data_IF_008469517597
#
_entry.id   IF_008469517597
#
_cell.length_a   1.000
_cell.length_b   1.000
_cell.length_c   1.000
_cell.angle_alpha   90.00
_cell.angle_beta   90.00
_cell.angle_gamma   90.00
#
_symmetry.space_group_name_H-M   'P 1'
#
loop_
_entity.id
_entity.type
_entity.pdbx_description
1 polymer ?
#
# COMPACT_ATOMS: atom_id res chain seq x y z
N UNK A 1 16.29 -7.17 22.92
CA UNK A 1 16.53 -5.57 23.46
C UNK A 1 16.22 -5.03 22.16
N UNK A 2 15.79 -3.76 22.78
CA UNK A 2 15.43 -2.69 21.65
C UNK A 2 16.50 -1.88 22.15
N UNK A 3 16.93 -1.58 21.23
CA UNK A 3 18.58 -0.79 21.31
C UNK A 3 17.71 -0.01 19.95
N UNK A 4 16.96 1.23 19.84
CA UNK A 4 17.22 2.11 18.92
C UNK A 4 17.65 3.21 19.65
N UNK A 5 18.47 3.75 19.52
CA UNK A 5 18.66 5.56 19.88
C UNK A 5 17.83 6.38 18.96
N UNK A 6 16.55 6.46 19.82
CA UNK A 6 15.51 7.75 19.44
C UNK A 6 16.20 9.19 19.48
N UNK A 7 16.79 9.21 17.73
CA UNK A 7 16.85 10.38 17.74
C UNK A 7 15.41 11.56 18.40
N UNK A 8 15.47 12.81 18.63
CA UNK A 8 15.25 14.01 19.01
C UNK A 8 13.92 13.96 17.71
N UNK A 9 13.95 13.63 16.62
CA UNK A 9 13.51 13.75 15.08
C UNK A 9 11.90 12.61 15.39
N UNK A 10 12.82 11.61 15.83
CA UNK A 10 11.26 10.47 16.04
C UNK A 10 10.68 10.86 16.87
N UNK A 11 10.96 11.51 18.19
CA UNK A 11 10.22 11.84 19.46
C UNK A 11 9.61 12.79 19.17
N UNK A 12 9.96 13.41 18.78
CA UNK A 12 9.21 15.07 18.13
C UNK A 12 7.81 14.42 17.17
N UNK A 13 8.40 13.69 15.94
CA UNK A 13 7.12 13.58 14.66
C UNK A 13 6.23 12.26 15.91
N UNK A 14 6.33 11.42 16.59
CA UNK A 14 5.88 10.41 17.17
C UNK A 14 4.43 11.57 18.40
N UNK A 15 5.51 12.36 18.82
CA UNK A 15 4.16 13.24 19.93
C UNK A 15 3.73 14.17 18.75
N UNK A 16 3.90 14.72 17.31
CA UNK A 16 2.91 15.49 16.84
C UNK A 16 1.78 14.54 16.21
N UNK A 17 2.28 13.32 15.89
CA UNK A 17 1.00 12.25 15.52
C UNK A 17 0.37 11.90 16.52
N UNK A 18 0.94 11.36 17.65
CA UNK A 18 -0.14 11.13 18.82
C UNK A 18 -1.21 12.16 18.72
N UNK A 19 -0.75 13.65 18.66
CA UNK A 19 -1.82 14.36 19.51
C UNK A 19 -2.63 14.83 18.05
N UNK A 20 -2.00 14.96 16.87
CA UNK A 20 -3.37 14.57 15.53
C UNK A 20 -4.32 13.73 15.40
N UNK A 21 -3.56 12.52 15.95
CA UNK A 21 -4.73 11.22 16.08
C UNK A 21 -5.51 10.85 17.07
N UNK A 22 -4.99 12.07 18.28
CA UNK A 22 -5.67 12.11 19.59
C UNK A 22 -6.74 13.24 19.28
N UNK A 23 -6.64 13.82 18.74
CA UNK A 23 -7.50 14.77 18.70
C UNK A 23 -8.49 14.52 17.37
N UNK A 24 -8.44 13.76 16.56
CA UNK A 24 -9.10 12.96 15.32
C UNK A 24 -10.43 12.12 16.03
N UNK A 25 -9.55 11.04 17.07
CA UNK A 25 -10.41 9.99 17.60
C UNK A 25 -11.19 10.60 18.36
N UNK A 26 -10.46 11.37 19.52
CA UNK A 26 -11.67 11.60 20.61
C UNK A 26 -12.89 12.30 20.11
N UNK A 27 -13.04 12.89 19.13
CA UNK A 27 -14.21 13.07 18.13
C UNK A 27 -15.41 12.34 18.05
N UNK A 28 -15.06 11.05 17.81
CA UNK A 28 -15.43 9.43 17.60
C UNK A 28 -16.00 9.80 15.96
N UNK A 29 -16.48 8.35 15.95
CA UNK A 29 -16.71 7.61 14.50
C UNK A 29 -16.50 9.29 13.36
N UNK A 30 -18.31 10.15 13.72
CA UNK A 30 -18.10 11.03 13.08
C UNK A 30 -17.22 11.78 12.25
N UNK A 31 -16.01 12.25 13.27
CA UNK A 31 -15.13 13.15 13.24
C UNK A 31 -14.65 12.20 12.12
N UNK A 32 -13.79 10.71 12.77
CA UNK A 32 -13.00 10.03 12.00
C UNK A 32 -13.68 9.81 10.47
N UNK A 33 -15.14 9.72 10.44
CA UNK A 33 -15.39 9.91 8.80
C UNK A 33 -15.32 10.95 7.85
N UNK A 34 -15.41 12.39 8.99
CA UNK A 34 -15.17 13.67 8.17
C UNK A 34 -13.57 13.71 7.71
N UNK A 35 -12.56 13.13 8.56
CA UNK A 35 -11.33 13.73 8.66
C UNK A 35 -10.88 12.50 7.13
N UNK A 36 -11.47 11.14 7.18
CA UNK A 36 -10.87 10.21 6.13
C UNK A 36 -11.85 10.58 5.25
N UNK A 37 -12.92 11.98 4.64
CA UNK A 37 -13.53 11.83 4.13
C UNK A 37 -12.64 13.09 2.84
N UNK A 38 -11.77 13.61 3.38
CA UNK A 38 -11.47 14.61 2.59
C UNK A 38 -9.37 14.30 2.54
N UNK A 39 -9.07 13.33 3.72
CA UNK A 39 -7.69 13.19 3.45
C UNK A 39 -7.08 11.60 2.49
N UNK A 40 -8.19 10.72 2.78
CA UNK A 40 -7.95 9.83 1.75
C UNK A 40 -7.75 9.45 0.28
N UNK A 41 -8.98 10.51 -0.19
CA UNK A 41 -9.19 10.78 -1.78
C UNK A 41 -7.97 11.33 -2.02
N UNK A 42 -7.57 12.58 -1.20
CA UNK A 42 -6.30 13.33 -1.65
C UNK A 42 -5.10 12.31 -1.70
N UNK A 43 -4.69 11.42 -0.72
CA UNK A 43 -3.36 10.41 -0.74
C UNK A 43 -3.61 9.39 -1.89
N UNK A 44 -5.10 8.88 -2.13
CA UNK A 44 -5.05 8.21 -3.54
C UNK A 44 -4.68 8.45 -4.49
N UNK A 45 -5.50 9.64 -4.86
CA UNK A 45 -5.03 10.47 -6.06
C UNK A 45 -3.24 11.36 -6.19
N UNK A 46 -2.95 11.38 -4.95
CA UNK A 46 -1.30 11.39 -4.79
C UNK A 46 -0.22 10.41 -5.44
N UNK A 47 -1.29 9.24 -4.98
CA UNK A 47 -0.43 8.22 -4.80
C UNK A 47 -0.87 7.47 -6.12
N UNK A 48 -1.64 7.09 -6.54
CA UNK A 48 -1.99 7.46 -8.14
C UNK A 48 -0.82 8.30 -9.01
N UNK A 49 -0.42 9.36 -9.05
CA UNK A 49 -0.10 10.36 -9.43
C UNK A 49 1.38 9.93 -9.61
N UNK A 50 2.11 9.55 -8.33
CA UNK A 50 3.24 9.36 -8.63
C UNK A 50 3.47 8.07 -8.89
N UNK A 51 2.81 6.86 -8.75
CA UNK A 51 2.71 6.12 -9.60
C UNK A 51 2.78 5.72 -11.07
N UNK A 52 2.14 6.59 -11.78
CA UNK A 52 1.58 6.78 -13.01
C UNK A 52 2.80 7.73 -13.51
N UNK A 53 3.78 8.19 -12.60
CA UNK A 53 4.85 9.03 -13.13
C UNK A 53 6.12 7.82 -13.29
N UNK A 54 5.97 6.61 -12.21
CA UNK A 54 7.19 5.68 -12.25
C UNK A 54 6.76 4.88 -13.54
N UNK A 55 5.52 4.72 -14.11
CA UNK A 55 5.25 3.50 -15.27
C UNK A 55 5.31 4.49 -16.46
N UNK A 56 4.97 6.21 -16.48
CA UNK A 56 5.23 6.47 -17.87
C UNK A 56 6.90 7.07 -18.04
N UNK A 57 7.70 6.89 -17.20
CA UNK A 57 8.80 7.20 -17.32
C UNK A 57 9.57 6.29 -17.54
N UNK A 58 9.33 5.20 -16.86
CA UNK A 58 9.35 3.40 -17.33
C UNK A 58 8.74 2.76 -18.62
N UNK A 59 8.12 3.53 -19.42
CA UNK A 59 6.91 2.55 -20.27
C UNK A 59 7.99 1.65 -21.10
N UNK A 60 8.46 2.12 -21.59
CA UNK A 60 9.62 0.48 -22.33
C UNK A 60 10.07 -0.63 -21.46
N UNK A 61 9.76 -0.84 -20.00
CA UNK A 61 10.04 -1.55 -18.88
C UNK A 61 8.75 -2.30 -18.32
N UNK A 62 8.11 -1.84 -18.80
CA UNK A 62 6.47 -2.52 -18.11
C UNK A 62 6.32 -3.51 -19.27
N UNK A 63 6.30 -3.44 -20.30
CA UNK A 63 6.06 -4.78 -20.92
C UNK A 63 7.33 -6.09 -20.25
N UNK A 64 8.41 -5.99 -20.28
CA UNK A 64 9.94 -6.67 -19.74
C UNK A 64 8.97 -7.12 -18.36
N UNK A 65 8.65 -6.18 -17.63
CA UNK A 65 8.37 -6.65 -15.98
C UNK A 65 7.15 -7.18 -15.80
N UNK A 66 5.40 -7.31 -16.87
CA UNK A 66 4.75 -7.81 -16.47
C UNK A 66 5.18 -9.07 -17.39
N UNK A 67 6.17 -9.43 -17.96
CA UNK A 67 6.75 -10.91 -18.51
C UNK A 67 7.32 -11.75 -17.63
N UNK A 68 8.27 -10.48 -17.10
CA UNK A 68 9.27 -11.44 -15.74
C UNK A 68 7.78 -11.61 -14.78
N UNK A 69 7.16 -10.60 -14.43
CA UNK A 69 5.76 -11.25 -13.07
C UNK A 69 5.32 -12.51 -14.19
N UNK A 70 4.40 -13.01 -14.96
CA UNK A 70 4.34 -13.83 -15.33
C UNK A 70 5.41 -15.41 -15.81
N UNK A 71 6.31 -15.04 -16.25
CA UNK A 71 7.17 -15.93 -16.34
C UNK A 71 7.73 -16.61 -15.14
N UNK A 72 8.13 -15.77 -14.07
CA UNK A 72 8.49 -16.09 -12.62
C UNK A 72 7.22 -17.15 -12.18
N UNK A 73 5.82 -16.47 -12.00
CA UNK A 73 5.11 -17.29 -11.81
C UNK A 73 4.95 -19.22 -12.11
N UNK A 74 4.99 -19.16 -13.53
CA UNK A 74 4.89 -20.35 -14.30
C UNK A 74 6.04 -21.07 -14.20
N UNK A 75 7.76 -20.58 -14.23
CA UNK A 75 8.97 -21.16 -14.20
C UNK A 75 9.04 -22.35 -12.77
N UNK A 76 9.99 -23.33 -13.59
CA UNK A 76 9.96 -24.11 -12.60
C UNK A 76 11.25 -24.09 -11.46
N UNK A 77 11.81 -23.07 -11.62
CA UNK A 77 12.72 -22.46 -10.42
C UNK A 77 11.90 -21.79 -9.26
N UNK A 78 10.31 -21.55 -9.42
CA UNK A 78 9.46 -21.28 -8.26
C UNK A 78 8.97 -22.94 -7.77
N UNK A 79 8.58 -23.63 -8.60
CA UNK A 79 8.87 -25.22 -8.25
C UNK A 79 10.07 -26.32 -7.59
N UNK A 80 11.28 -25.71 -8.37
CA UNK A 80 12.53 -26.38 -7.87
C UNK A 80 13.28 -25.94 -6.92
N UNK A 81 12.88 -24.85 -5.84
CA UNK A 81 13.38 -23.94 -5.25
C UNK A 81 13.54 -24.67 -3.75
N UNK A 82 13.32 -26.08 -3.49
CA UNK A 82 12.90 -26.37 -2.25
C UNK A 82 11.42 -26.12 -1.98
N UNK A 83 10.72 -25.90 -2.78
CA UNK A 83 9.30 -25.80 -3.64
C UNK A 83 8.21 -25.94 -2.94
N UNK A 84 7.88 -26.76 -2.11
CA UNK A 84 6.59 -26.85 -1.72
C UNK A 84 6.60 -25.82 -0.47
N UNK A 85 7.49 -25.71 0.28
CA UNK A 85 7.87 -24.76 1.48
C UNK A 85 7.80 -22.86 0.99
N UNK A 86 8.25 -22.91 0.35
CA UNK A 86 7.98 -21.44 -0.17
C UNK A 86 7.12 -21.26 -1.06
N UNK A 87 6.45 -22.10 -1.81
CA UNK A 87 5.25 -21.51 -2.33
C UNK A 87 3.94 -21.65 -1.25
N UNK A 88 3.96 -22.60 -0.25
CA UNK A 88 3.11 -22.58 1.11
C UNK A 88 3.35 -20.79 1.67
N UNK A 89 4.22 -20.48 1.98
CA UNK A 89 4.69 -19.45 2.31
C UNK A 89 4.54 -18.35 1.88
N UNK A 90 4.73 -18.31 0.58
CA UNK A 90 4.10 -17.24 -0.38
C UNK A 90 2.68 -16.54 -0.67
N UNK A 91 1.67 -18.34 -0.89
CA UNK A 91 0.87 -18.07 -0.77
C UNK A 91 -0.15 -17.61 0.45
N UNK A 92 0.61 -18.41 1.84
CA UNK A 92 -0.19 -17.80 2.63
C UNK A 92 0.33 -16.28 3.01
N UNK A 93 1.44 -15.44 2.99
CA UNK A 93 1.66 -14.24 2.95
C UNK A 93 0.82 -13.20 2.09
N UNK A 94 0.91 -13.86 0.86
CA UNK A 94 0.02 -13.36 -0.57
C UNK A 94 -1.54 -13.31 0.09
N UNK A 95 -2.25 -14.58 0.75
CA UNK A 95 -3.64 -14.46 1.11
C UNK A 95 -4.01 -13.79 1.83
N UNK A 96 -3.06 -13.64 3.14
CA UNK A 96 -2.83 -12.86 4.28
C UNK A 96 -3.11 -11.68 4.00
N UNK A 97 -2.36 -10.88 3.07
CA UNK A 97 -1.49 -9.55 2.75
C UNK A 97 -3.22 -8.96 2.01
N UNK A 98 -3.60 -9.61 1.35
CA UNK A 98 -5.03 -9.43 0.34
C UNK A 98 -6.23 -9.03 1.28
N UNK A 99 -6.03 -10.03 2.60
CA UNK A 99 -7.14 -10.29 3.18
C UNK A 99 -7.27 -8.99 4.17
N UNK A 100 -5.77 -8.87 4.54
CA UNK A 100 -5.94 -7.50 5.48
C UNK A 100 -6.33 -6.03 4.66
N UNK A 101 -5.80 -5.99 2.97
CA UNK A 101 -5.53 -4.88 2.18
C UNK A 101 -7.00 -4.65 2.16
N UNK A 102 -8.30 -5.53 1.69
CA UNK A 102 -9.52 -5.82 1.36
C UNK A 102 -10.50 -5.64 2.60
N UNK A 103 -9.39 -5.40 3.88
CA UNK A 103 -10.89 -5.56 5.03
C UNK A 103 -11.42 -6.76 5.23
N UNK A 104 -11.10 -8.02 4.48
CA UNK A 104 -12.09 -9.18 4.24
C UNK A 104 -12.26 -9.71 5.68
N UNK A 105 -13.26 -9.72 5.92
CA UNK A 105 -13.38 -10.81 7.00
C UNK A 105 -13.17 -9.95 8.69
N UNK A 106 -12.16 -8.84 8.64
CA UNK A 106 -11.89 -8.01 9.95
C UNK A 106 -12.53 -7.77 10.68
N UNK A 107 -13.99 -7.43 10.19
CA UNK A 107 -15.29 -6.85 10.89
C UNK A 107 -15.05 -4.75 10.93
N UNK A 108 -14.24 -4.77 10.58
CA UNK A 108 -13.77 -2.80 10.68
C UNK A 108 -14.56 -2.44 9.03
N UNK A 109 -14.61 -3.07 7.98
CA UNK A 109 -15.54 -2.37 7.04
C UNK A 109 -16.92 -2.29 7.17
N UNK A 110 -18.18 -3.00 7.59
CA UNK A 110 -19.25 -3.00 8.51
C UNK A 110 -19.33 -2.07 9.38
N UNK A 111 -18.15 -1.52 10.09
CA UNK A 111 -18.11 -0.57 11.21
C UNK A 111 -18.23 0.59 10.55
N UNK A 112 -17.46 0.51 9.33
CA UNK A 112 -17.28 1.95 8.22
C UNK A 112 -18.49 1.84 8.24
N UNK A 113 -18.92 1.12 7.30
CA UNK A 113 -20.35 1.40 6.42
C UNK A 113 -21.90 1.24 7.47
N UNK A 114 -21.26 1.23 8.54
CA UNK A 114 -22.66 1.44 9.54
C UNK A 114 -22.22 3.06 9.60
N UNK A 115 -21.39 3.85 9.51
CA UNK A 115 -21.77 5.56 9.45
C UNK A 115 -22.20 6.17 8.09
N UNK A 116 -22.85 5.04 7.58
CA UNK A 116 -23.53 5.73 5.57
C UNK A 116 -24.99 5.94 5.71
N UNK A 117 -24.81 7.05 5.49
CA UNK A 117 -25.72 7.84 5.12
C UNK A 117 -26.96 7.19 4.31
N UNK A 118 -27.11 5.79 4.00
CA UNK A 118 -27.99 5.45 2.87
C UNK A 118 -29.18 4.16 3.43
N UNK A 119 -30.36 4.46 2.84
CA UNK A 119 -31.24 3.10 3.31
C UNK A 119 -31.37 2.21 2.24
N UNK A 120 -30.37 1.70 1.29
CA UNK A 120 -30.33 0.84 0.83
C UNK A 120 -29.15 0.37 0.43
N UNK A 121 -28.89 -1.37 1.09
CA UNK A 121 -28.15 -2.37 1.37
C UNK A 121 -27.35 -2.18 0.09
N UNK A 122 -27.72 -1.73 -1.33
CA UNK A 122 -27.53 -2.37 -2.62
C UNK A 122 -26.13 -1.49 -3.06
N UNK A 123 -27.02 -0.29 -2.38
CA UNK A 123 -26.13 1.47 -2.69
C UNK A 123 -24.59 0.92 -1.79
N UNK A 124 -25.27 0.71 -0.62
CA UNK A 124 -23.47 0.60 0.27
C UNK A 124 -22.11 -0.34 -0.60
N UNK A 125 -23.45 -1.65 -1.05
CA UNK A 125 -22.63 -2.47 -1.58
C UNK A 125 -21.98 -2.21 -3.16
N UNK A 126 -22.28 -1.67 -3.44
CA UNK A 126 -21.90 -1.07 -4.77
C UNK A 126 -20.79 -0.02 -4.96
N UNK A 127 -20.73 0.77 -3.59
CA UNK A 127 -19.50 1.48 -2.87
C UNK A 127 -18.33 0.84 -2.59
N UNK A 128 -18.61 0.01 -1.56
CA UNK A 128 -18.05 -0.66 -0.98
C UNK A 128 -17.00 -1.39 -2.10
N UNK A 129 -17.41 -1.95 -3.20
CA UNK A 129 -16.95 -2.91 -4.27
C UNK A 129 -16.19 -1.64 -5.05
N UNK A 130 -16.63 -0.50 -5.27
CA UNK A 130 -15.26 0.07 -6.04
C UNK A 130 -14.17 0.47 -5.04
N UNK A 131 -14.73 0.49 -3.71
CA UNK A 131 -12.79 0.67 -3.05
C UNK A 131 -11.98 -0.50 -3.28
N UNK A 132 -12.28 -1.81 -3.05
CA UNK A 132 -12.30 -3.01 -3.55
C UNK A 132 -11.52 -2.92 -4.80
N UNK A 133 -11.81 -2.58 -5.56
CA UNK A 133 -11.88 -2.66 -7.42
C UNK A 133 -10.41 -1.70 -7.09
N UNK A 134 -10.76 -0.40 -6.74
CA UNK A 134 -10.06 0.20 -6.32
C UNK A 134 -8.49 -0.31 -6.19
N UNK A 135 -8.33 -0.63 -4.97
CA UNK A 135 -7.11 -0.84 -3.99
C UNK A 135 -6.37 -2.59 -4.80
N UNK A 136 -7.12 -3.00 -5.07
CA UNK A 136 -6.54 -4.47 -5.58
C UNK A 136 -6.17 -4.10 -6.70
N UNK A 137 -7.16 -3.49 -7.74
CA UNK A 137 -6.68 -3.50 -9.72
C UNK A 137 -5.73 -1.92 -9.84
N UNK A 138 -5.98 -0.92 -9.75
CA UNK A 138 -5.15 0.54 -9.74
C UNK A 138 -3.72 0.41 -8.71
N UNK A 139 -4.08 0.15 -7.33
CA UNK A 139 -3.21 0.74 -6.34
C UNK A 139 -2.20 -0.24 -6.60
N UNK A 140 -2.74 -1.57 -5.73
CA UNK A 140 -1.68 -3.18 -5.68
C UNK A 140 -0.60 -3.15 -7.24
N UNK A 141 -1.64 -2.98 -8.35
CA UNK A 141 -0.51 -3.48 -10.13
C UNK A 141 0.19 -2.35 -9.97
N UNK A 142 -0.19 -1.06 -9.64
CA UNK A 142 0.94 0.29 -9.92
C UNK A 142 1.93 0.07 -8.46
N UNK A 143 1.62 -0.36 -7.73
CA UNK A 143 2.91 -1.16 -6.73
C UNK A 143 3.63 -1.80 -6.95
N UNK A 144 3.09 -2.79 -7.35
CA UNK A 144 3.81 -4.46 -7.82
C UNK A 144 4.75 -3.86 -9.24
N UNK A 145 4.30 -3.15 -10.39
CA UNK A 145 4.94 -2.63 -11.57
C UNK A 145 5.91 -1.92 -11.02
N UNK A 146 5.97 -1.10 -10.02
CA UNK A 146 6.90 0.18 -9.55
C UNK A 146 8.25 -0.89 -9.12
N UNK A 147 7.59 -1.37 -7.77
CA UNK A 147 8.67 -2.39 -7.57
C UNK A 147 9.10 -3.04 -7.98
N UNK A 148 8.76 -3.87 -9.38
CA UNK A 148 9.24 -4.71 -10.45
C UNK A 148 10.72 -3.81 -11.10
N UNK A 149 10.06 -3.20 -11.69
CA UNK A 149 10.41 -2.09 -12.85
C UNK A 149 11.94 -1.14 -11.97
N UNK A 150 11.35 -1.44 -10.74
CA UNK A 150 12.85 -0.43 -9.92
C UNK A 150 13.77 -1.47 -9.21
N UNK A 151 13.67 -2.91 -9.76
CA UNK A 151 14.14 -3.91 -8.92
C UNK A 151 15.27 -3.91 -7.33
N UNK A 152 13.47 -3.18 -6.65
CA UNK A 152 14.14 -3.10 -5.04
C UNK A 152 13.90 -4.87 -4.23
N UNK A 153 12.94 -5.43 -4.87
CA UNK A 153 12.68 -6.54 -4.57
C UNK A 153 13.34 -7.49 -4.39
N UNK A 154 14.79 -7.48 -5.13
CA UNK A 154 15.75 -8.52 -5.32
C UNK A 154 16.47 -7.60 -3.66
N UNK A 155 16.80 -6.89 -3.01
CA UNK A 155 17.53 -6.33 -1.91
C UNK A 155 16.80 -7.28 -1.00
N UNK A 156 17.76 -8.17 0.11
CA UNK A 156 17.08 -8.83 0.59
C UNK A 156 17.19 -7.91 2.92
N UNK A 157 17.69 -6.80 2.24
CA UNK A 157 18.13 -5.56 3.64
C UNK A 157 16.32 -4.99 3.33
N UNK A 158 15.58 -5.18 2.57
CA UNK A 158 14.17 -4.45 2.64
C UNK A 158 13.21 -5.11 2.89
N UNK A 159 12.76 -4.77 4.01
CA UNK A 159 11.44 -5.58 4.10
C UNK A 159 9.92 -4.91 4.32
N UNK A 160 8.66 -5.54 4.13
CA UNK A 160 7.54 -4.58 4.19
C UNK A 160 7.28 -3.18 3.23
N UNK A 161 7.26 -2.21 3.79
CA UNK A 161 7.18 -0.90 3.22
C UNK A 161 8.12 -0.51 2.30
N UNK A 162 9.54 -0.42 3.26
CA UNK A 162 10.85 0.24 2.70
C UNK A 162 11.23 -0.50 1.84
N UNK A 163 10.47 -1.31 0.67
CA UNK A 163 10.26 -2.08 -0.88
C UNK A 163 10.02 -0.97 -1.59
N UNK A 164 8.84 -0.40 -1.02
CA UNK A 164 7.90 0.62 -1.87
C UNK A 164 8.79 1.88 -1.67
N UNK A 165 9.28 2.10 -0.72
CA UNK A 165 9.69 3.96 -0.48
C UNK A 165 11.30 3.98 -1.29
N UNK A 166 12.09 2.74 -1.47
CA UNK A 166 13.22 2.02 -2.32
C UNK A 166 12.61 2.42 -3.61
N UNK A 167 11.49 1.76 -4.11
CA UNK A 167 10.81 1.56 -5.23
C UNK A 167 11.00 3.25 -6.02
N UNK A 168 9.89 4.08 -5.10
CA UNK A 168 9.56 5.13 -5.54
C UNK A 168 10.60 6.78 -5.31
N UNK A 169 11.90 6.28 -4.87
CA UNK A 169 12.78 6.92 -4.42
C UNK A 169 13.75 6.63 -5.99
N UNK A 170 13.58 5.45 -5.99
CA UNK A 170 14.71 4.89 -7.05
C UNK A 170 14.19 5.22 -8.97
N UNK A 171 12.59 5.26 -8.84
CA UNK A 171 11.81 5.46 -9.91
C UNK A 171 11.15 6.75 -10.07
N UNK A 172 11.15 8.19 -9.05
CA UNK A 172 10.81 9.27 -9.44
C UNK A 172 12.21 10.06 -9.88
N UNK A 173 11.59 10.94 -10.41
CA UNK A 173 13.02 12.01 -11.15
C UNK A 173 12.93 12.73 -10.31
N UNK A 174 12.96 12.95 -9.44
CA UNK A 174 12.68 14.01 -7.87
C UNK A 174 14.10 13.50 -6.34
N UNK A 175 14.28 14.71 -5.81
CA UNK A 175 15.13 13.90 -4.84
C UNK A 175 14.69 13.15 -3.97
N UNK A 176 15.44 12.16 -3.61
CA UNK A 176 15.05 11.01 -2.49
C UNK A 176 13.71 11.50 -1.32
N UNK A 177 14.71 12.76 -0.70
CA UNK A 177 13.73 12.95 0.47
C UNK A 177 12.14 13.57 -0.10
N UNK A 178 11.86 14.02 -1.24
CA UNK A 178 10.72 14.67 -1.66
C UNK A 178 9.69 13.08 -2.06
N UNK A 179 10.42 12.26 -2.72
CA UNK A 179 9.63 11.15 -3.07
C UNK A 179 9.29 10.13 -1.51
N UNK A 180 10.18 10.27 -0.46
CA UNK A 180 10.02 9.72 0.50
C UNK A 180 8.56 10.39 1.32
N UNK A 181 8.97 11.65 1.23
CA UNK A 181 7.77 12.77 2.09
C UNK A 181 6.41 12.40 1.78
N UNK A 182 6.34 12.46 -0.22
CA UNK A 182 5.19 12.06 -0.75
C UNK A 182 4.75 10.93 -0.42
N UNK A 183 4.92 9.97 -0.44
CA UNK A 183 5.13 8.52 -0.05
C UNK A 183 4.60 8.31 1.29
N UNK A 184 5.61 8.87 2.65
CA UNK A 184 4.53 8.89 3.55
C UNK A 184 3.61 9.38 3.98
N UNK A 185 3.24 11.01 3.08
CA UNK A 185 1.69 10.96 3.22
C UNK A 185 0.65 9.90 2.59
N UNK A 186 0.94 9.26 1.96
CA UNK A 186 0.08 8.02 1.03
C UNK A 186 -0.38 6.96 1.83
N UNK A 187 0.93 6.37 2.86
CA UNK A 187 1.03 5.34 3.52
C UNK A 187 0.59 5.72 5.19
#
# INVERSE_FOLDING_TARGET
AFGHDYTMATVVTGLILTLCVGLVVIGGIKRIAKVSEIVVPFMAVLYVALGAIIIITNITAVPAALVSIIKSAFTGSALAGGAMGTMVVAMQKGIARGIFSNESGLGSAPIAAAAAKTKEPVRQGLVSMTGTFIDTIVICTMTGLSIVIAGTWMNPELEGVEITVAAFQKGLPFPPIVASFSLMLCL
#
